data_IF_644633033197
#
_entry.id   IF_644633033197
#
_cell.length_a   1.000
_cell.length_b   1.000
_cell.length_c   1.000
_cell.angle_alpha   90.00
_cell.angle_beta   90.00
_cell.angle_gamma   90.00
#
_symmetry.space_group_name_H-M   'P 1'
#
loop_
_entity.id
_entity.type
_entity.pdbx_description
1 polymer ?
#
# COMPACT_ATOMS: atom_id res chain seq x y z
N UNK A 1 -5.04 -75.24 -2.95
CA UNK A 1 -5.63 -74.92 -2.07
C UNK A 1 -4.61 -73.31 -1.97
N UNK A 2 -5.55 -72.57 -2.50
CA UNK A 2 -5.12 -70.78 -2.57
C UNK A 2 -5.55 -69.97 -1.61
N UNK A 3 -4.88 -69.78 -0.75
CA UNK A 3 -4.88 -68.81 0.37
C UNK A 3 -4.08 -67.71 0.64
N UNK A 4 -4.69 -66.52 -0.30
CA UNK A 4 -4.22 -65.29 -0.11
C UNK A 4 -4.29 -64.37 1.22
N UNK A 5 -2.79 -64.44 1.34
CA UNK A 5 -2.85 -63.56 2.72
C UNK A 5 -1.53 -62.42 2.27
N UNK A 6 -2.71 -61.53 1.77
CA UNK A 6 -2.03 -59.75 1.97
C UNK A 6 -2.95 -58.91 1.77
N UNK A 7 -3.49 -58.04 3.00
CA UNK A 7 -3.39 -56.68 2.85
C UNK A 7 -3.89 -56.73 4.39
N UNK A 8 -2.19 -56.39 5.01
CA UNK A 8 -2.18 -56.11 6.49
C UNK A 8 -1.39 -55.07 6.43
N UNK A 9 -0.64 -54.62 5.41
CA UNK A 9 0.94 -53.53 5.99
C UNK A 9 -0.09 -52.33 4.83
N UNK A 10 -0.52 -52.53 3.85
CA UNK A 10 -1.35 -51.74 3.28
C UNK A 10 -1.98 -50.68 3.90
N UNK A 11 -3.09 -51.41 4.99
CA UNK A 11 -4.48 -50.71 6.05
C UNK A 11 -3.94 -50.31 7.18
N UNK A 12 -2.93 -50.71 7.41
CA UNK A 12 -1.95 -49.76 8.84
C UNK A 12 -1.36 -48.94 8.06
N UNK A 13 -0.87 -48.81 7.05
CA UNK A 13 0.06 -47.38 6.36
C UNK A 13 -1.35 -46.26 6.06
N UNK A 14 -2.62 -46.65 5.64
CA UNK A 14 -3.49 -46.09 5.22
C UNK A 14 -3.82 -45.08 6.49
N UNK A 15 -4.51 -46.34 7.46
CA UNK A 15 -4.90 -45.50 8.84
C UNK A 15 -3.75 -45.11 9.54
N UNK A 16 -2.79 -44.95 9.40
CA UNK A 16 -1.22 -43.58 10.09
C UNK A 16 -1.34 -43.10 8.88
N UNK A 17 -1.60 -42.70 7.96
CA UNK A 17 -1.56 -41.42 6.59
C UNK A 17 -3.12 -40.74 7.03
N UNK A 18 -4.03 -41.39 7.60
CA UNK A 18 -5.46 -40.66 7.96
C UNK A 18 -5.48 -39.97 8.86
N UNK A 19 -4.65 -40.41 10.27
CA UNK A 19 -4.12 -40.33 11.54
C UNK A 19 -3.46 -38.97 11.21
N UNK A 20 -2.32 -38.94 10.42
CA UNK A 20 -1.34 -37.60 10.18
C UNK A 20 -2.05 -36.67 9.56
N UNK A 21 -2.92 -36.60 8.77
CA UNK A 21 -3.48 -36.09 8.17
C UNK A 21 -4.83 -34.99 9.01
N UNK A 22 -5.46 -35.70 9.49
CA UNK A 22 -6.53 -35.02 10.88
C UNK A 22 -5.40 -34.71 11.67
N UNK A 23 -4.39 -34.47 12.60
CA UNK A 23 -3.84 -33.96 13.00
C UNK A 23 -3.46 -32.68 12.27
N UNK A 24 -2.69 -32.75 11.11
CA UNK A 24 -2.84 -30.91 10.43
C UNK A 24 -3.75 -30.54 10.26
N UNK A 25 -5.09 -31.17 9.76
CA UNK A 25 -6.19 -30.30 10.59
C UNK A 25 -6.66 -29.71 11.45
N UNK A 26 -6.16 -30.65 12.36
CA UNK A 26 -6.82 -30.21 13.69
C UNK A 26 -5.61 -29.00 14.75
N UNK A 27 -4.25 -28.95 13.73
CA UNK A 27 -3.11 -28.15 14.29
C UNK A 27 -3.38 -26.42 14.07
N UNK A 28 -4.76 -26.57 12.58
CA UNK A 28 -5.37 -25.22 12.25
C UNK A 28 -6.11 -24.23 12.99
N UNK A 29 -6.95 -24.97 14.24
CA UNK A 29 -7.70 -24.51 14.81
C UNK A 29 -7.25 -23.97 16.26
N UNK A 30 -5.98 -23.61 15.88
CA UNK A 30 -5.53 -22.53 17.27
C UNK A 30 -6.14 -21.15 16.55
N UNK A 31 -7.27 -21.21 17.23
CA UNK A 31 -7.94 -19.81 17.88
C UNK A 31 -6.61 -18.84 18.40
N UNK A 32 -6.52 -17.55 17.33
CA UNK A 32 -5.36 -17.12 18.57
C UNK A 32 -5.51 -16.96 20.14
N UNK A 33 -5.02 -17.68 20.67
CA UNK A 33 -5.04 -17.35 22.59
C UNK A 33 -4.69 -15.63 22.24
N UNK A 34 -5.90 -15.18 22.90
CA UNK A 34 -5.69 -13.92 23.40
C UNK A 34 -4.92 -13.93 24.66
N UNK A 35 -3.57 -14.37 24.26
CA UNK A 35 -2.01 -13.21 24.79
C UNK A 35 -3.41 -11.55 24.95
N UNK A 36 -2.80 -11.61 26.03
CA UNK A 36 -3.19 -10.13 26.82
C UNK A 36 -2.78 -9.06 25.32
N UNK A 37 -3.66 -8.78 24.32
CA UNK A 37 -2.64 -7.61 23.70
C UNK A 37 -2.42 -6.70 24.09
N UNK A 38 -1.76 -6.26 25.35
CA UNK A 38 -1.35 -5.12 25.62
C UNK A 38 -1.92 -4.58 24.31
N UNK A 39 -2.98 -3.52 24.59
CA UNK A 39 -3.76 -2.97 23.36
C UNK A 39 -2.38 -1.76 23.14
N UNK A 40 -1.78 -2.31 21.94
CA UNK A 40 -1.34 -1.10 21.46
C UNK A 40 -2.00 -0.10 21.72
N UNK A 41 -1.44 0.82 22.36
CA UNK A 41 -2.31 1.96 22.93
C UNK A 41 -2.14 2.66 21.80
N UNK A 42 -3.41 2.62 20.86
CA UNK A 42 -3.56 3.98 19.96
C UNK A 42 -2.94 4.99 20.20
N UNK A 43 -2.09 5.48 20.79
CA UNK A 43 -1.19 6.70 21.29
C UNK A 43 -2.04 7.23 19.98
N UNK A 44 -2.46 8.03 20.79
CA UNK A 44 -3.52 9.28 20.06
C UNK A 44 -2.20 9.38 18.88
N UNK A 45 -2.51 9.39 17.64
CA UNK A 45 -1.55 9.95 16.61
C UNK A 45 -1.57 10.99 16.76
N UNK A 46 -0.46 11.97 17.30
CA UNK A 46 -0.04 13.52 17.45
C UNK A 46 -0.50 13.97 16.17
N UNK A 47 -1.47 14.71 16.43
CA UNK A 47 -2.06 15.41 15.08
C UNK A 47 -0.66 16.49 14.52
N UNK A 48 -0.26 15.67 13.73
CA UNK A 48 1.39 16.34 13.18
C UNK A 48 0.20 17.62 12.20
N UNK A 49 0.73 18.44 12.34
CA UNK A 49 0.33 19.87 11.33
C UNK A 49 1.64 19.91 10.02
N UNK A 50 0.58 19.33 9.12
CA UNK A 50 0.98 19.96 7.80
C UNK A 50 2.09 20.97 7.46
N UNK A 51 2.83 20.75 7.07
CA UNK A 51 3.73 21.88 6.46
C UNK A 51 3.59 21.82 5.14
N UNK A 52 3.53 23.14 4.37
CA UNK A 52 3.34 23.04 2.79
C UNK A 52 4.54 23.66 2.32
N UNK A 53 5.24 23.09 1.72
CA UNK A 53 6.49 23.61 1.08
C UNK A 53 6.12 24.54 -0.41
N UNK A 54 6.64 24.91 -0.95
CA UNK A 54 6.26 25.20 -2.55
C UNK A 54 7.31 24.40 -3.46
N UNK A 55 6.95 24.33 -4.30
CA UNK A 55 7.45 23.23 -5.55
C UNK A 55 7.95 24.41 -6.73
N UNK A 56 8.62 24.45 -7.06
CA UNK A 56 9.30 25.21 -8.23
C UNK A 56 10.52 24.62 -9.32
N UNK A 57 10.01 24.96 -10.79
CA UNK A 57 11.16 24.50 -11.71
C UNK A 57 12.50 25.81 -11.35
N UNK A 58 13.40 25.39 -11.69
CA UNK A 58 14.63 26.21 -11.65
C UNK A 58 15.62 26.69 -13.17
N UNK A 59 14.43 27.66 -13.75
CA UNK A 59 15.44 27.73 -14.92
C UNK A 59 17.11 27.82 -15.22
N UNK A 60 17.38 27.27 -16.18
CA UNK A 60 19.07 27.34 -16.02
C UNK A 60 19.83 28.56 -15.98
N UNK A 61 19.27 30.06 -16.07
CA UNK A 61 19.54 30.96 -15.55
C UNK A 61 19.13 31.51 -14.09
N UNK A 62 18.53 30.42 -13.18
CA UNK A 62 18.38 30.76 -12.03
C UNK A 62 16.90 31.56 -11.68
N UNK A 63 15.94 31.75 -12.58
CA UNK A 63 14.39 32.32 -12.52
C UNK A 63 14.15 31.41 -12.23
N UNK A 64 13.27 31.21 -11.09
CA UNK A 64 11.94 30.13 -10.42
C UNK A 64 11.12 30.33 -11.08
N UNK A 65 10.46 29.26 -11.94
CA UNK A 65 9.25 29.04 -12.50
C UNK A 65 8.06 27.96 -11.80
N UNK A 66 6.55 28.62 -11.73
CA UNK A 66 5.35 27.74 -10.99
C UNK A 66 5.62 26.64 -11.68
N UNK A 67 5.36 25.54 -10.45
CA UNK A 67 4.63 24.15 -11.52
C UNK A 67 3.17 23.83 -10.67
N UNK A 68 2.58 24.01 -11.97
CA UNK A 68 0.63 23.87 -11.82
C UNK A 68 0.45 22.44 -12.13
N UNK A 69 -0.54 21.62 -12.30
CA UNK A 69 -1.29 21.33 -12.57
C UNK A 69 -2.49 21.97 -12.98
N UNK A 70 -3.23 21.23 -14.61
CA UNK A 70 -4.17 21.68 -14.93
C UNK A 70 -5.25 20.78 -15.37
N UNK A 71 -6.53 20.91 -15.23
CA UNK A 71 -7.69 20.07 -15.57
C UNK A 71 -8.10 20.45 -17.17
N UNK A 72 -8.69 19.69 -18.01
CA UNK A 72 -9.56 19.52 -19.30
C UNK A 72 -9.97 20.80 -19.22
N UNK A 73 -10.32 21.57 -18.62
CA UNK A 73 -10.74 23.23 -18.81
C UNK A 73 -9.76 24.20 -18.61
N UNK A 74 -8.63 24.07 -18.14
CA UNK A 74 -7.66 24.85 -17.95
C UNK A 74 -7.40 25.36 -16.92
N UNK A 75 -8.13 24.63 -16.05
CA UNK A 75 -7.95 25.56 -14.59
C UNK A 75 -6.91 24.99 -14.10
N UNK A 76 -6.28 25.75 -13.22
CA UNK A 76 -4.93 25.55 -12.71
C UNK A 76 -4.89 25.33 -11.79
N UNK A 77 -4.23 24.23 -10.43
CA UNK A 77 -3.87 23.55 -9.07
C UNK A 77 -2.61 24.03 -8.83
N UNK A 78 -2.70 23.96 -7.20
CA UNK A 78 -1.36 24.05 -6.60
C UNK A 78 -0.79 22.79 -6.89
N UNK A 79 0.68 22.55 -7.03
CA UNK A 79 1.62 21.54 -6.49
C UNK A 79 2.12 21.83 -5.19
N UNK A 80 2.36 21.07 -4.20
CA UNK A 80 3.24 21.61 -3.15
C UNK A 80 4.26 20.34 -2.46
N UNK A 81 4.90 20.41 -1.91
CA UNK A 81 5.00 18.97 -0.86
C UNK A 81 4.87 19.29 0.54
N UNK A 82 4.72 18.36 1.01
CA UNK A 82 3.86 17.79 1.72
C UNK A 82 4.58 17.22 3.31
N UNK A 83 5.23 18.23 4.57
CA UNK A 83 6.27 17.32 5.37
C UNK A 83 4.62 17.15 6.64
N UNK A 84 4.52 16.32 7.06
CA UNK A 84 3.37 15.90 8.11
C UNK A 84 3.95 14.72 9.16
N UNK A 85 5.29 15.18 9.46
CA UNK A 85 5.78 14.36 10.34
C UNK A 85 7.09 15.13 10.59
N UNK A 86 8.20 14.75 11.87
CA UNK A 86 9.78 15.04 11.88
C UNK A 86 10.57 14.70 10.47
N UNK A 87 9.92 14.25 9.23
CA UNK A 87 10.86 14.03 8.48
C UNK A 87 11.29 15.36 7.68
N UNK A 88 12.50 14.89 7.50
CA UNK A 88 13.49 16.37 6.75
C UNK A 88 13.93 15.94 5.41
N UNK A 89 14.28 14.40 4.99
CA UNK A 89 14.69 13.74 3.86
C UNK A 89 14.09 13.96 2.53
N UNK A 90 12.35 13.60 2.70
CA UNK A 90 11.82 12.86 1.72
C UNK A 90 10.40 13.74 2.34
N UNK A 91 9.99 14.65 1.29
CA UNK A 91 8.34 14.85 1.32
C UNK A 91 7.73 14.66 -0.24
N UNK A 92 6.52 14.25 0.44
CA UNK A 92 5.32 13.52 -0.74
C UNK A 92 4.72 15.27 -1.70
N UNK A 93 5.34 15.00 -2.95
CA UNK A 93 4.48 16.05 -3.95
C UNK A 93 3.18 15.82 -3.93
N UNK A 94 1.87 16.48 -3.84
CA UNK A 94 0.39 16.61 -3.70
C UNK A 94 -0.08 17.56 -4.92
N UNK A 95 -0.83 17.54 -5.02
CA UNK A 95 -1.93 18.27 -5.96
C UNK A 95 -2.80 18.73 -5.20
N UNK A 96 -2.95 19.98 -4.61
CA UNK A 96 -4.34 20.56 -3.92
C UNK A 96 -5.47 21.08 -4.76
N UNK A 97 -6.25 20.07 -4.65
CA UNK A 97 -7.70 20.66 -5.12
C UNK A 97 -8.41 20.47 -4.01
N UNK A 98 -9.43 21.51 -3.77
CA UNK A 98 -10.46 22.03 -2.93
C UNK A 98 -9.41 21.76 -1.54
N UNK A 99 -8.60 22.07 -1.52
CA UNK A 99 -7.69 22.11 0.04
C UNK A 99 -7.67 20.40 0.49
N UNK A 100 -7.54 19.54 -0.22
CA UNK A 100 -7.47 18.04 -0.30
C UNK A 100 -6.17 18.07 -1.37
N UNK A 101 -5.50 17.25 -0.57
CA UNK A 101 -4.08 16.79 -1.08
C UNK A 101 -4.33 15.64 -2.11
N UNK A 102 -4.04 15.43 -3.81
CA UNK A 102 -4.53 14.32 -4.33
C UNK A 102 -2.99 13.75 -4.63
N UNK A 103 -2.23 12.55 -5.38
CA UNK A 103 -1.11 11.59 -5.40
C UNK A 103 -1.10 12.59 -7.02
N UNK A 104 0.08 12.65 -6.81
CA UNK A 104 0.82 12.85 -8.34
C UNK A 104 1.47 12.02 -8.50
N UNK A 105 1.33 10.78 -9.37
CA UNK A 105 2.23 9.87 -10.04
C UNK A 105 2.57 9.63 -11.59
N UNK A 106 3.97 9.03 -11.62
CA UNK A 106 3.93 8.60 -13.08
C UNK A 106 3.13 7.67 -13.84
N UNK A 107 2.39 7.85 -14.89
CA UNK A 107 1.99 7.52 -16.00
C UNK A 107 2.48 6.29 -16.86
N UNK A 108 2.09 5.06 -17.37
CA UNK A 108 2.97 4.54 -18.32
C UNK A 108 1.82 5.79 -19.29
N UNK A 109 2.75 6.01 -20.45
CA UNK A 109 2.41 6.67 -21.81
C UNK A 109 3.86 7.08 -22.27
N UNK A 110 2.83 6.38 -23.91
CA UNK A 110 4.00 6.48 -25.26
C UNK A 110 3.91 7.80 -25.12
N UNK A 111 3.12 8.87 -24.84
CA UNK A 111 3.55 9.73 -24.86
C UNK A 111 4.74 10.82 -24.32
N UNK A 112 5.90 11.28 -24.52
CA UNK A 112 6.43 11.62 -23.62
C UNK A 112 6.55 12.90 -22.89
N UNK A 113 5.35 13.67 -23.40
CA UNK A 113 5.17 14.70 -22.63
C UNK A 113 3.99 14.79 -21.53
N UNK A 114 3.47 13.45 -21.37
CA UNK A 114 1.98 13.16 -20.64
C UNK A 114 2.30 12.29 -19.59
N UNK A 115 3.77 12.08 -18.72
CA UNK A 115 3.78 10.70 -17.88
C UNK A 115 3.68 11.05 -16.56
N UNK A 116 2.77 12.29 -16.42
CA UNK A 116 2.57 12.74 -14.96
C UNK A 116 1.06 13.21 -14.83
N UNK A 117 0.27 12.25 -13.86
CA UNK A 117 -1.08 13.24 -13.46
C UNK A 117 -1.35 13.23 -12.03
N UNK A 118 -1.92 14.05 -11.60
CA UNK A 118 -2.84 14.38 -10.17
C UNK A 118 -3.96 13.01 -10.42
N UNK A 119 -4.24 12.16 -9.30
CA UNK A 119 -4.94 10.97 -9.23
C UNK A 119 -6.10 11.17 -8.05
N UNK A 120 -7.44 11.46 -8.80
CA UNK A 120 -8.23 11.35 -7.63
C UNK A 120 -8.43 10.22 -6.79
N UNK A 121 -9.49 10.24 -5.97
CA UNK A 121 -9.94 9.03 -4.79
C UNK A 121 -10.95 7.85 -5.89
N UNK A 122 -10.89 7.98 -7.24
CA UNK A 122 -11.67 7.48 -8.00
C UNK A 122 -10.80 6.34 -8.72
N UNK A 123 -9.53 6.86 -8.73
CA UNK A 123 -8.50 6.47 -9.47
C UNK A 123 -8.56 7.09 -11.39
N UNK A 124 -8.87 8.18 -11.12
CA UNK A 124 -9.21 8.76 -12.44
C UNK A 124 -8.20 10.14 -11.81
N UNK A 125 -7.82 10.74 -13.79
CA UNK A 125 -6.92 11.63 -13.64
C UNK A 125 -7.58 13.06 -13.58
#
# INVERSE_FOLDING_TARGET
MKTSNHPFIGTIGHSLFLIGFLFVFAACNEAPKKEDTSKTQTAEIAKVDNVYWNVKAIHPEGQSLDVKAFDAEGKSFDIKAIQNSDQDSFLDVKCIVDRQPLPVKMLESANQFVPVAAINNDGAK
#
